data_IF_926106603817
#
_entry.id   IF_926106603817
#
_cell.length_a   1.000
_cell.length_b   1.000
_cell.length_c   1.000
_cell.angle_alpha   90.00
_cell.angle_beta   90.00
_cell.angle_gamma   90.00
#
_symmetry.space_group_name_H-M   'P 1'
#
loop_
_entity.id
_entity.type
_entity.pdbx_description
1 polymer ?
#
# COMPACT_ATOMS: atom_id res chain seq x y z
N UNK A 1 -75.41 -26.95 8.19
CA UNK A 1 -74.25 -26.95 8.93
C UNK A 1 -73.42 -27.46 8.30
N UNK A 2 -72.49 -26.16 7.71
CA UNK A 2 -71.10 -26.35 6.95
C UNK A 2 -70.01 -25.86 7.52
N UNK A 3 -68.96 -27.23 7.52
CA UNK A 3 -68.06 -27.49 8.24
C UNK A 3 -66.85 -26.81 7.11
N UNK A 4 -66.35 -26.32 6.87
CA UNK A 4 -65.30 -25.94 6.11
C UNK A 4 -63.47 -25.63 6.69
N UNK A 5 -62.93 -27.05 6.65
CA UNK A 5 -61.49 -26.66 7.34
C UNK A 5 -60.61 -25.65 6.69
N UNK A 6 -60.14 -25.11 7.22
CA UNK A 6 -59.32 -24.18 6.72
C UNK A 6 -58.09 -24.26 7.01
N UNK A 7 -57.15 -24.98 6.13
CA UNK A 7 -55.87 -25.59 6.47
C UNK A 7 -54.89 -24.10 6.18
N UNK A 8 -54.19 -24.05 7.89
CA UNK A 8 -53.21 -22.84 8.07
C UNK A 8 -51.71 -23.56 7.40
N UNK A 9 -51.57 -22.30 5.98
CA UNK A 9 -50.18 -22.49 6.00
C UNK A 9 -49.29 -22.03 6.15
N UNK A 10 -48.08 -22.10 7.39
CA UNK A 10 -47.25 -21.72 7.80
C UNK A 10 -46.44 -21.39 6.54
N UNK A 11 -46.06 -19.67 6.85
CA UNK A 11 -44.66 -19.12 5.59
C UNK A 11 -43.27 -19.66 6.59
N UNK A 12 -43.10 -20.52 6.22
CA UNK A 12 -41.37 -20.40 6.70
C UNK A 12 -40.48 -19.33 6.54
N UNK A 13 -40.16 -18.33 6.75
CA UNK A 13 -38.95 -17.43 6.76
C UNK A 13 -37.75 -17.99 6.89
N UNK A 14 -37.41 -18.49 5.52
CA UNK A 14 -36.01 -18.35 5.83
C UNK A 14 -35.52 -16.84 5.45
N UNK A 15 -34.70 -17.00 6.83
CA UNK A 15 -33.91 -15.61 6.72
C UNK A 15 -32.47 -15.95 6.53
N UNK A 16 -32.41 -15.24 5.30
CA UNK A 16 -31.06 -15.50 4.25
C UNK A 16 -30.03 -14.69 5.37
N UNK A 17 -29.25 -14.78 5.97
CA UNK A 17 -27.98 -14.34 6.26
C UNK A 17 -26.78 -13.98 5.17
N UNK A 18 -27.06 -13.18 4.67
CA UNK A 18 -26.01 -12.82 3.48
C UNK A 18 -25.07 -12.49 4.52
N UNK A 19 -23.74 -13.51 4.93
CA UNK A 19 -22.12 -12.83 5.11
C UNK A 19 -21.52 -12.48 4.02
N UNK A 20 -21.79 -11.43 3.99
CA UNK A 20 -21.11 -9.84 3.19
C UNK A 20 -19.52 -10.35 3.70
N UNK A 21 -18.81 -10.77 2.80
CA UNK A 21 -17.44 -11.33 2.64
C UNK A 21 -16.81 -9.66 2.39
N UNK A 22 -16.93 -9.42 4.02
CA UNK A 22 -16.04 -7.87 3.92
C UNK A 22 -14.87 -8.50 3.89
N UNK A 23 -13.96 -7.30 3.16
CA UNK A 23 -12.55 -7.57 3.34
C UNK A 23 -12.29 -7.54 4.35
N UNK A 24 -11.64 -8.04 5.50
CA UNK A 24 -11.27 -7.86 6.74
C UNK A 24 -9.70 -7.24 6.79
N UNK A 25 -9.48 -5.93 6.39
CA UNK A 25 -8.31 -5.60 6.23
C UNK A 25 -8.28 -3.58 6.24
N UNK A 26 -7.11 -3.28 6.30
CA UNK A 26 -6.54 -1.83 6.25
C UNK A 26 -7.18 -1.31 4.95
N UNK A 27 -7.87 -0.29 4.52
CA UNK A 27 -8.04 0.61 3.17
C UNK A 27 -6.87 0.30 2.34
N UNK A 28 -6.45 0.03 1.49
CA UNK A 28 -5.46 -0.40 0.73
C UNK A 28 -5.54 1.14 -0.99
N UNK A 29 -4.60 1.75 -1.29
CA UNK A 29 -3.91 2.67 -1.79
C UNK A 29 -3.13 2.38 -2.85
N UNK A 30 -2.49 2.53 -4.46
CA UNK A 30 -2.12 2.10 -4.76
C UNK A 30 -1.21 3.12 -5.70
N UNK A 31 -0.35 3.07 -6.88
CA UNK A 31 0.52 3.92 -7.24
C UNK A 31 -0.46 5.27 -7.99
N UNK A 32 -1.29 5.19 -8.35
CA UNK A 32 -2.54 6.20 -8.79
C UNK A 32 -3.02 7.16 -7.66
N UNK A 33 -3.07 6.76 -6.56
CA UNK A 33 -4.08 7.32 -5.36
C UNK A 33 -3.40 8.42 -4.96
N UNK A 34 -2.77 9.70 -5.36
CA UNK A 34 -1.95 10.77 -4.95
C UNK A 34 -2.68 11.32 -3.53
N UNK A 35 -4.09 11.49 -3.99
CA UNK A 35 -4.67 12.41 -2.69
C UNK A 35 -5.44 11.26 -2.32
N UNK A 36 -5.14 11.12 -0.43
CA UNK A 36 -5.31 9.83 0.54
C UNK A 36 -6.32 10.79 1.41
N UNK A 37 -7.89 10.60 1.89
CA UNK A 37 -8.23 10.82 3.11
C UNK A 37 -8.51 9.88 3.49
N UNK A 38 -8.38 10.05 4.84
CA UNK A 38 -8.21 8.97 6.15
C UNK A 38 -8.80 9.65 7.38
N UNK A 39 -9.77 8.49 7.99
CA UNK A 39 -10.00 9.53 9.59
C UNK A 39 -9.24 8.63 10.70
N UNK A 40 -8.59 9.56 11.49
CA UNK A 40 -7.74 9.81 12.76
C UNK A 40 -8.30 8.43 13.30
N UNK A 41 -7.23 7.68 13.90
CA UNK A 41 -7.35 6.62 14.26
C UNK A 41 -7.57 4.90 13.27
N UNK A 42 -7.54 5.11 12.24
CA UNK A 42 -7.35 4.08 11.03
C UNK A 42 -6.47 3.98 10.77
N UNK A 43 -6.26 2.44 10.23
CA UNK A 43 -4.86 1.95 9.57
C UNK A 43 -5.08 2.04 7.92
N UNK A 44 -4.60 2.36 7.18
CA UNK A 44 -3.99 2.23 5.83
C UNK A 44 -3.31 1.87 5.46
N UNK A 45 -2.79 1.67 4.17
CA UNK A 45 -1.88 0.48 3.19
C UNK A 45 -1.50 1.71 2.08
N UNK A 46 -0.27 1.57 1.79
CA UNK A 46 0.17 1.67 0.40
C UNK A 46 0.77 0.39 -0.43
N UNK A 47 0.51 0.39 -1.50
CA UNK A 47 0.45 -0.98 -2.24
C UNK A 47 1.43 -0.53 -3.56
N UNK A 48 2.72 -0.96 -4.00
CA UNK A 48 3.30 -0.93 -5.48
C UNK A 48 3.73 -2.10 -5.83
N UNK A 49 3.78 -1.93 -7.22
CA UNK A 49 4.42 -3.53 -7.86
C UNK A 49 5.45 -3.29 -8.05
N UNK A 50 6.36 -4.69 -7.54
CA UNK A 50 7.53 -4.32 -7.62
C UNK A 50 8.18 -5.44 -8.82
N UNK A 51 9.19 -5.43 -9.26
CA UNK A 51 10.32 -6.17 -10.12
C UNK A 51 11.15 -6.81 -10.07
N UNK A 52 11.14 -7.58 -8.73
CA UNK A 52 12.32 -8.29 -7.99
C UNK A 52 13.23 -8.94 -9.38
N UNK A 53 12.75 -9.79 -10.38
CA UNK A 53 13.72 -10.10 -11.40
C UNK A 53 14.41 -8.78 -12.00
N UNK A 54 13.99 -8.05 -12.27
CA UNK A 54 15.01 -6.47 -12.20
C UNK A 54 15.82 -6.21 -11.32
N UNK A 55 15.94 -6.42 -9.73
CA UNK A 55 16.50 -6.39 -8.65
C UNK A 55 15.79 -5.04 -8.42
N UNK A 56 14.59 -4.55 -8.54
CA UNK A 56 13.76 -3.21 -8.39
C UNK A 56 13.65 -3.45 -6.75
N UNK A 57 13.69 -2.19 -5.55
CA UNK A 57 13.25 -1.86 -4.43
C UNK A 57 12.33 -0.93 -3.55
N UNK A 58 11.51 -0.99 -3.45
CA UNK A 58 10.91 0.38 -2.81
C UNK A 58 10.97 0.21 -1.10
N UNK A 59 11.55 2.08 -1.00
CA UNK A 59 11.53 2.11 0.58
C UNK A 59 10.80 3.54 0.63
N UNK A 60 10.81 3.78 1.95
CA UNK A 60 10.20 5.23 2.35
C UNK A 60 11.63 5.95 2.42
N UNK A 61 10.93 7.52 1.89
CA UNK A 61 12.91 8.07 1.83
C UNK A 61 12.21 9.60 2.61
N UNK A 62 12.94 10.59 2.63
CA UNK A 62 13.30 11.74 3.31
C UNK A 62 12.35 12.52 2.41
N UNK A 63 11.52 13.55 2.66
CA UNK A 63 11.25 13.95 4.23
C UNK A 63 10.32 13.01 4.78
N UNK A 64 10.69 12.64 5.85
CA UNK A 64 9.33 11.32 6.49
C UNK A 64 8.15 12.37 6.62
N UNK A 65 6.97 11.38 6.62
CA UNK A 65 5.75 12.21 6.77
C UNK A 65 5.63 12.54 8.44
N UNK A 66 4.67 13.77 8.49
CA UNK A 66 4.42 14.27 9.84
C UNK A 66 4.33 13.20 10.83
N UNK A 67 5.14 12.84 11.93
CA UNK A 67 4.43 12.00 12.64
C UNK A 67 3.47 11.84 13.35
N UNK A 68 2.74 12.95 13.58
CA UNK A 68 1.84 13.84 14.70
C UNK A 68 -0.04 13.28 13.49
N UNK A 69 0.64 13.33 12.22
CA UNK A 69 -0.40 13.34 11.35
C UNK A 69 -0.34 11.82 10.82
N UNK A 70 0.64 10.98 10.27
CA UNK A 70 0.65 9.33 10.15
C UNK A 70 2.05 9.34 10.42
N UNK A 71 1.63 7.75 10.79
CA UNK A 71 2.95 7.28 11.26
C UNK A 71 2.86 5.46 10.75
N UNK A 72 4.24 5.29 10.09
CA UNK A 72 4.40 3.91 9.88
C UNK A 72 4.43 2.96 10.53
N UNK A 73 3.64 2.11 10.58
CA UNK A 73 3.82 0.41 11.33
C UNK A 73 4.12 -0.72 10.56
N UNK A 74 4.30 -0.80 9.55
CA UNK A 74 5.19 -1.58 8.69
C UNK A 74 5.20 -1.94 7.27
N UNK A 75 6.31 -2.58 7.06
CA UNK A 75 6.38 -2.94 5.71
C UNK A 75 6.13 -4.61 5.78
N UNK A 76 5.67 -5.22 4.11
CA UNK A 76 5.00 -6.32 3.96
C UNK A 76 5.61 -6.38 2.23
N UNK A 77 6.34 -7.69 1.88
CA UNK A 77 6.67 -7.84 0.64
C UNK A 77 6.04 -9.47 0.23
N UNK A 78 5.08 -9.06 -1.11
CA UNK A 78 4.34 -10.34 -1.22
C UNK A 78 5.21 -10.66 -2.51
N UNK A 79 5.87 -11.85 -2.68
CA UNK A 79 6.64 -11.95 -4.27
C UNK A 79 5.91 -13.36 -5.07
N UNK A 80 6.04 -12.79 -6.22
CA UNK A 80 4.87 -14.48 -6.82
C UNK A 80 5.37 -14.32 -7.87
N UNK A 81 6.64 -15.93 -7.27
CA UNK A 81 7.10 -16.67 -8.09
C UNK A 81 6.42 -17.31 -9.13
N UNK A 82 6.20 -17.37 -10.46
CA UNK A 82 6.49 -18.48 -11.06
C UNK A 82 6.92 -19.85 -11.11
N UNK A 83 6.76 -20.96 -10.67
CA UNK A 83 7.21 -21.91 -9.94
C UNK A 83 7.97 -22.57 -11.42
N UNK A 84 7.42 -21.98 -12.96
CA UNK A 84 7.83 -22.91 -14.15
C UNK A 84 8.56 -21.85 -14.68
N UNK A 85 9.38 -20.72 -14.08
CA UNK A 85 10.15 -19.52 -14.90
C UNK A 85 10.88 -19.00 -13.74
N UNK A 86 12.46 -19.75 -14.10
CA UNK A 86 13.45 -19.30 -13.59
C UNK A 86 13.96 -17.56 -13.44
N UNK A 87 14.03 -16.84 -12.53
CA UNK A 87 14.29 -15.65 -12.77
C UNK A 87 12.89 -14.39 -13.57
N UNK A 88 11.77 -15.07 -13.08
CA UNK A 88 10.71 -14.57 -12.96
C UNK A 88 10.18 -14.23 -11.99
N UNK A 89 10.16 -13.29 -11.69
CA UNK A 89 9.84 -12.53 -10.25
C UNK A 89 9.32 -11.00 -10.10
N UNK A 90 7.86 -11.33 -9.82
CA UNK A 90 6.98 -9.58 -10.00
C UNK A 90 6.56 -10.24 -8.07
N UNK A 91 5.85 -8.93 -7.68
CA UNK A 91 5.30 -8.79 -6.82
C UNK A 91 4.62 -7.53 -6.65
N UNK A 92 4.49 -7.14 -5.20
CA UNK A 92 3.86 -6.22 -3.92
C UNK A 92 4.41 -5.88 -3.00
N UNK A 93 5.15 -5.14 -2.86
CA UNK A 93 5.38 -4.02 -1.99
C UNK A 93 4.68 -3.36 -1.34
N UNK A 94 4.19 -3.27 0.06
CA UNK A 94 3.24 -3.25 0.96
C UNK A 94 3.71 -2.43 2.23
N UNK A 95 3.25 -0.86 2.52
CA UNK A 95 3.67 -0.10 3.60
C UNK A 95 2.47 0.26 4.54
N UNK A 96 2.58 -0.02 5.66
CA UNK A 96 1.30 0.01 6.80
C UNK A 96 1.76 1.44 7.03
N UNK A 97 0.53 1.91 7.15
CA UNK A 97 0.63 3.53 8.15
C UNK A 97 -0.61 3.31 8.95
N UNK A 98 -0.60 4.05 10.38
CA UNK A 98 -1.76 4.41 11.32
C UNK A 98 -2.25 6.16 10.77
N UNK A 99 -3.06 6.29 10.94
CA UNK A 99 -3.63 8.06 11.15
C UNK A 99 -3.57 8.48 12.45
N UNK A 100 -3.11 9.67 12.71
CA UNK A 100 -2.69 9.61 13.84
C UNK A 100 -3.73 10.79 14.27
N UNK A 101 -3.41 11.93 13.63
CA UNK A 101 -3.83 13.21 14.14
C UNK A 101 -4.53 13.66 13.05
N UNK A 102 -5.53 14.65 13.21
CA UNK A 102 -6.04 15.37 11.47
C UNK A 102 -4.93 16.36 11.58
N UNK A 103 -4.70 16.58 10.16
CA UNK A 103 -3.53 17.52 9.91
C UNK A 103 -3.43 17.22 8.05
N UNK A 104 -2.46 17.34 7.18
CA UNK A 104 -2.26 17.04 5.73
C UNK A 104 -0.44 16.67 5.90
N UNK A 105 -0.13 15.73 5.48
CA UNK A 105 1.35 14.93 5.31
C UNK A 105 1.43 14.48 4.19
N UNK A 106 2.84 14.28 3.81
CA UNK A 106 2.92 13.62 2.23
C UNK A 106 4.29 12.53 2.84
N UNK A 107 3.56 11.43 2.23
CA UNK A 107 4.08 9.86 1.84
C UNK A 107 5.27 9.56 0.82
N UNK A 108 6.63 9.60 1.04
CA UNK A 108 7.43 9.39 -0.07
C UNK A 108 8.04 8.25 -0.03
N UNK A 109 7.57 7.35 -1.38
CA UNK A 109 8.42 5.92 -1.30
C UNK A 109 9.04 6.49 -2.50
N UNK A 110 9.69 5.83 -2.45
CA UNK A 110 11.32 5.47 -3.67
C UNK A 110 11.55 4.12 -4.44
N UNK A 111 11.38 3.95 -5.89
CA UNK A 111 11.60 3.17 -6.75
C UNK A 111 13.01 3.31 -6.78
N UNK A 112 13.29 2.13 -6.72
CA UNK A 112 14.75 2.08 -6.58
C UNK A 112 15.39 0.61 -7.49
N UNK A 113 15.45 1.31 -9.04
CA UNK A 113 16.28 0.32 -10.12
C UNK A 113 17.95 -0.19 -9.19
N UNK A 114 18.20 -1.17 -9.80
CA UNK A 114 19.52 -1.81 -9.58
C UNK A 114 20.71 -0.74 -9.26
N UNK A 115 21.32 -0.36 -8.75
CA UNK A 115 22.08 0.81 -8.46
C UNK A 115 21.76 1.96 -8.39
N UNK A 116 20.44 2.16 -8.31
CA UNK A 116 19.99 3.64 -8.23
C UNK A 116 19.88 4.65 -7.15
N UNK A 117 19.52 3.92 -6.07
CA UNK A 117 19.50 4.31 -4.96
C UNK A 117 20.94 3.98 -3.98
N UNK A 118 20.98 4.79 -2.76
CA UNK A 118 22.14 4.68 -1.87
C UNK A 118 21.51 5.23 -0.70
N UNK A 119 22.24 4.75 0.65
CA UNK A 119 21.46 4.73 1.84
C UNK A 119 21.24 3.84 2.51
N UNK A 120 20.45 3.46 3.56
CA UNK A 120 19.43 2.67 4.04
C UNK A 120 20.06 1.03 4.77
N UNK A 121 21.53 1.25 4.60
CA UNK A 121 22.55 -0.05 5.27
C UNK A 121 22.28 0.26 6.63
N UNK A 122 23.57 -0.44 7.29
CA UNK A 122 23.89 -0.62 8.80
C UNK A 122 23.45 0.53 9.35
N UNK A 123 23.94 1.74 9.05
CA UNK A 123 24.15 2.78 9.68
C UNK A 123 22.61 3.99 10.02
N UNK A 124 21.64 3.20 9.25
CA UNK A 124 19.82 3.44 9.56
C UNK A 124 20.16 4.68 8.90
N UNK A 125 20.09 5.06 7.68
CA UNK A 125 20.32 6.41 6.61
C UNK A 125 18.92 6.18 5.91
N UNK A 126 18.35 7.15 5.50
CA UNK A 126 17.38 7.82 4.39
C UNK A 126 18.22 6.91 3.15
N UNK A 127 17.38 6.04 2.42
CA UNK A 127 17.11 5.67 1.22
C UNK A 127 16.97 6.78 0.17
N UNK A 128 18.20 7.76 -0.89
CA UNK A 128 17.66 8.43 -1.43
C UNK A 128 18.41 8.00 -3.05
N UNK A 129 17.93 8.43 -3.94
CA UNK A 129 18.65 8.64 -5.37
C UNK A 129 19.88 8.94 -5.27
N UNK A 130 20.84 7.29 -6.17
CA UNK A 130 22.63 7.01 -6.03
C UNK A 130 22.93 8.71 -6.56
N UNK A 131 23.87 9.56 -6.29
CA UNK A 131 24.76 10.49 -6.65
C UNK A 131 25.44 10.30 -7.97
N UNK A 132 25.08 10.93 -8.78
CA UNK A 132 25.80 10.97 -10.34
C UNK A 132 26.73 11.60 -10.39
N UNK A 133 28.24 11.11 -10.33
CA UNK A 133 29.38 12.19 -10.19
C UNK A 133 29.47 13.13 -11.53
N UNK A 134 30.00 13.97 -11.16
CA UNK A 134 30.17 15.10 -12.23
C UNK A 134 31.06 15.04 -13.41
N UNK A 135 30.67 14.81 -14.68
CA UNK A 135 30.98 14.70 -15.82
C UNK A 135 30.94 13.30 -16.18
N UNK A 136 29.95 12.56 -15.29
CA UNK A 136 29.74 10.84 -15.94
C UNK A 136 28.03 11.61 -16.97
N UNK A 137 27.99 10.29 -18.03
CA UNK A 137 26.59 10.49 -18.89
C UNK A 137 25.35 10.51 -17.89
N UNK A 138 24.12 11.19 -17.70
CA UNK A 138 23.27 10.64 -16.70
C UNK A 138 22.90 9.83 -17.48
N UNK A 139 22.15 8.99 -16.33
CA UNK A 139 21.82 7.26 -16.63
C UNK A 139 20.27 7.32 -17.41
N UNK A 140 19.62 6.88 -17.98
CA UNK A 140 18.59 6.51 -18.57
C UNK A 140 17.58 6.55 -18.03
N UNK A 141 16.39 7.34 -18.14
CA UNK A 141 15.12 7.72 -17.09
C UNK A 141 14.65 5.49 -16.32
N UNK A 142 15.07 4.62 -17.00
CA UNK A 142 14.54 3.74 -16.90
C UNK A 142 15.75 3.11 -15.46
N UNK A 143 16.53 4.02 -15.59
CA UNK A 143 17.91 3.35 -14.43
C UNK A 143 17.96 4.38 -13.16
N UNK A 144 17.19 5.14 -13.32
CA UNK A 144 16.99 6.34 -11.93
C UNK A 144 16.04 6.07 -11.13
N UNK A 145 16.33 6.31 -10.20
CA UNK A 145 15.56 6.22 -8.67
C UNK A 145 14.16 7.60 -8.74
N UNK A 146 12.90 6.46 -8.69
CA UNK A 146 11.84 7.78 -9.01
C UNK A 146 11.03 7.67 -7.84
N UNK A 147 10.47 9.06 -7.09
CA UNK A 147 9.85 9.71 -5.75
C UNK A 147 8.54 9.52 -6.27
N UNK A 148 7.78 8.60 -5.84
CA UNK A 148 6.22 8.87 -5.79
C UNK A 148 5.74 9.48 -4.72
N UNK A 149 5.09 10.55 -4.37
CA UNK A 149 4.41 11.11 -3.10
C UNK A 149 2.75 10.97 -3.09
N UNK A 150 2.81 11.08 -2.08
CA UNK A 150 0.98 10.41 -1.98
C UNK A 150 0.83 11.55 -0.78
N UNK A 151 -0.38 12.83 -1.05
CA UNK A 151 -0.42 13.53 -0.11
C UNK A 151 -2.06 12.71 0.66
N UNK A 152 -1.38 12.97 2.12
CA UNK A 152 -2.85 12.28 3.12
C UNK A 152 -2.78 13.18 4.09
N UNK A 153 -4.60 13.42 3.82
CA UNK A 153 -5.41 14.46 5.13
C UNK A 153 -5.86 13.52 5.80
N UNK A 154 -5.69 13.32 7.08
CA UNK A 154 -6.03 12.70 7.87
C UNK A 154 -7.38 13.48 8.74
N UNK A 155 -8.74 12.74 8.55
CA UNK A 155 -9.61 13.95 8.83
C UNK A 155 -10.33 13.68 10.98
N UNK A 156 -10.79 14.40 10.86
CA UNK A 156 -11.30 14.24 12.62
C UNK A 156 -12.56 13.13 12.36
N UNK A 157 -12.70 12.26 13.46
CA UNK A 157 -13.52 11.39 13.20
C UNK A 157 -14.98 11.73 13.18
#
# INVERSE_FOLDING_TARGET
MTSALRRLALPALLMTVLAGCGRTGPDTYELGDKNIQVDAGKEFRLSVPVDTAMGEWWYLTSPKPDPDVVRRTGKQEEIKADDDAVGSGSGTDSFDFKAVGPGTTKIRLIQCPVGACAGGGDAGGPVTPSPVPSGSPTPQKKYRATIHTYTVTVRKP
#
